data_IF_167298889063
#
_entry.id   IF_167298889063
#
_cell.length_a   1.000
_cell.length_b   1.000
_cell.length_c   1.000
_cell.angle_alpha   90.00
_cell.angle_beta   90.00
_cell.angle_gamma   90.00
#
_symmetry.space_group_name_H-M   'P 1'
#
loop_
_entity.id
_entity.type
_entity.pdbx_description
1 polymer ?
#
# COMPACT_ATOMS: atom_id res chain seq x y z
N UNK A 1 43.58 -60.47 -12.72
CA UNK A 1 42.71 -60.08 -14.24
C UNK A 1 40.88 -59.85 -13.35
N UNK A 2 40.16 -60.61 -13.76
CA UNK A 2 38.98 -60.33 -13.01
C UNK A 2 38.96 -59.76 -11.51
N UNK A 3 39.54 -59.70 -10.53
CA UNK A 3 39.66 -59.71 -9.38
C UNK A 3 39.99 -57.99 -9.10
N UNK A 4 41.13 -57.48 -10.01
CA UNK A 4 41.65 -56.14 -9.71
C UNK A 4 40.34 -55.72 -10.71
N UNK A 5 39.85 -55.96 -11.99
CA UNK A 5 38.37 -55.34 -12.64
C UNK A 5 37.63 -55.30 -11.67
N UNK A 6 37.26 -55.72 -11.23
CA UNK A 6 35.98 -56.11 -9.78
C UNK A 6 36.27 -54.88 -8.84
N UNK A 7 37.50 -54.91 -8.35
CA UNK A 7 38.07 -53.85 -7.06
C UNK A 7 38.23 -52.47 -7.79
N UNK A 8 38.37 -52.47 -9.38
CA UNK A 8 38.54 -50.83 -9.89
C UNK A 8 37.12 -50.72 -9.92
N UNK A 9 36.00 -51.29 -10.76
CA UNK A 9 34.56 -50.95 -10.48
C UNK A 9 33.98 -50.27 -8.96
N UNK A 10 34.31 -51.25 -8.14
CA UNK A 10 34.10 -51.05 -7.08
C UNK A 10 34.52 -49.71 -6.37
N UNK A 11 35.99 -49.48 -6.74
CA UNK A 11 36.48 -47.67 -6.74
C UNK A 11 35.77 -46.47 -7.35
N UNK A 12 35.28 -47.05 -8.99
CA UNK A 12 34.11 -46.16 -9.48
C UNK A 12 33.27 -45.60 -8.77
N UNK A 13 32.66 -46.88 -8.30
CA UNK A 13 31.24 -46.49 -7.76
C UNK A 13 31.38 -45.73 -6.09
N UNK A 14 32.35 -46.10 -6.10
CA UNK A 14 32.44 -45.24 -4.32
C UNK A 14 32.68 -43.90 -4.92
N UNK A 15 33.51 -43.09 -5.59
CA UNK A 15 33.89 -41.96 -6.11
C UNK A 15 32.61 -41.35 -6.62
N UNK A 16 31.79 -42.13 -7.46
CA UNK A 16 30.41 -41.89 -7.95
C UNK A 16 29.44 -41.25 -6.68
N UNK A 17 29.63 -42.59 -5.98
CA UNK A 17 28.63 -42.49 -4.64
C UNK A 17 29.11 -41.35 -3.67
N UNK A 18 30.39 -40.86 -3.76
CA UNK A 18 30.63 -39.81 -3.07
C UNK A 18 30.41 -38.17 -3.55
N UNK A 19 30.49 -38.13 -5.01
CA UNK A 19 30.32 -36.85 -5.32
C UNK A 19 28.45 -36.62 -5.76
N UNK A 20 28.09 -37.97 -5.38
CA UNK A 20 26.87 -37.72 -5.58
C UNK A 20 25.86 -36.90 -4.27
N UNK A 21 26.73 -37.76 -3.11
CA UNK A 21 26.58 -37.16 -1.61
C UNK A 21 26.81 -35.93 -1.72
N UNK A 22 27.84 -35.58 -1.99
CA UNK A 22 27.96 -34.39 -1.90
C UNK A 22 27.55 -33.47 -2.84
N UNK A 23 26.78 -33.43 -3.50
CA UNK A 23 25.52 -32.62 -4.44
C UNK A 23 25.02 -32.77 -3.48
N UNK A 24 24.20 -33.44 -2.99
CA UNK A 24 23.14 -33.96 -2.11
C UNK A 24 23.06 -32.83 -1.04
N UNK A 25 24.22 -32.75 -0.13
CA UNK A 25 24.43 -32.24 0.86
C UNK A 25 24.66 -30.61 0.47
N UNK A 26 25.46 -29.93 -0.48
CA UNK A 26 25.10 -28.87 -1.23
C UNK A 26 23.62 -28.53 -1.56
N UNK A 27 23.04 -28.82 -2.33
CA UNK A 27 21.36 -28.96 -2.40
C UNK A 27 20.72 -28.71 -0.82
N UNK A 28 21.08 -29.46 0.17
CA UNK A 28 20.25 -29.19 1.04
C UNK A 28 20.76 -28.10 1.95
N UNK A 29 21.82 -27.83 1.99
CA UNK A 29 22.16 -26.43 2.19
C UNK A 29 21.72 -25.27 1.93
N UNK A 30 21.77 -24.88 0.50
CA UNK A 30 21.27 -24.05 -0.37
C UNK A 30 19.87 -24.18 0.27
N UNK A 31 18.96 -25.25 -0.08
CA UNK A 31 17.32 -25.44 0.38
C UNK A 31 17.20 -24.61 1.55
N UNK A 32 17.99 -24.91 2.83
CA UNK A 32 17.89 -24.49 4.31
C UNK A 32 17.85 -22.97 3.94
N UNK A 33 19.41 -22.42 3.19
CA UNK A 33 19.77 -21.01 3.16
C UNK A 33 18.20 -20.24 2.81
N UNK A 34 17.65 -20.84 1.66
CA UNK A 34 16.67 -19.86 1.07
C UNK A 34 15.50 -19.83 1.48
N UNK A 35 15.53 -21.25 2.57
CA UNK A 35 13.63 -20.80 3.39
C UNK A 35 14.28 -19.98 4.21
N UNK A 36 15.39 -19.94 5.27
CA UNK A 36 15.74 -19.23 6.19
C UNK A 36 15.38 -17.42 5.52
N UNK A 37 16.35 -16.92 4.48
CA UNK A 37 16.03 -15.71 4.24
C UNK A 37 14.35 -15.20 3.80
N UNK A 38 13.97 -16.45 2.96
CA UNK A 38 12.08 -16.04 2.75
C UNK A 38 11.82 -15.61 3.81
N UNK A 39 11.86 -16.77 5.22
CA UNK A 39 10.97 -16.66 6.69
C UNK A 39 11.38 -15.29 7.06
N UNK A 40 12.65 -15.03 7.20
CA UNK A 40 13.13 -13.34 7.68
C UNK A 40 12.70 -12.17 7.11
N UNK A 41 12.55 -12.39 5.57
CA UNK A 41 11.24 -11.08 4.77
C UNK A 41 10.10 -11.20 5.48
N UNK A 42 9.34 -12.39 5.30
CA UNK A 42 8.03 -12.55 5.94
C UNK A 42 7.86 -12.09 7.24
N UNK A 43 8.95 -12.00 8.24
CA UNK A 43 8.85 -11.71 9.47
C UNK A 43 9.03 -10.13 9.58
N UNK A 44 9.63 -9.80 8.89
CA UNK A 44 9.68 -8.25 8.59
C UNK A 44 8.64 -7.75 8.11
N UNK A 45 7.86 -8.15 7.16
CA UNK A 45 6.73 -7.69 6.46
C UNK A 45 5.58 -7.91 7.60
N UNK A 46 5.53 -9.16 8.66
CA UNK A 46 4.57 -9.25 9.25
C UNK A 46 4.86 -7.63 10.48
N UNK A 47 6.13 -7.57 11.02
CA UNK A 47 6.06 -6.56 11.75
C UNK A 47 5.36 -5.10 11.31
N UNK A 48 6.06 -5.05 9.61
CA UNK A 48 5.59 -3.88 9.18
C UNK A 48 3.81 -3.61 9.25
N UNK A 49 3.58 -4.83 9.34
CA UNK A 49 1.90 -4.96 8.46
C UNK A 49 1.29 -4.67 9.96
N UNK A 50 1.47 -5.70 11.43
CA UNK A 50 0.95 -5.52 12.70
C UNK A 50 0.97 -4.33 13.10
N UNK A 51 1.85 -3.60 12.65
CA UNK A 51 1.77 -1.93 12.85
C UNK A 51 0.79 -1.03 12.25
N UNK A 52 0.82 -1.71 11.38
CA UNK A 52 -0.59 -0.73 10.30
C UNK A 52 -2.11 -0.91 11.20
N UNK A 53 -2.15 -2.29 11.92
CA UNK A 53 -3.18 -2.69 12.53
C UNK A 53 -4.02 -1.73 13.65
N UNK A 54 -2.50 -1.21 14.52
CA UNK A 54 -2.43 -0.51 15.58
C UNK A 54 -2.88 0.96 14.97
N UNK A 55 -2.84 1.17 13.74
CA UNK A 55 -2.34 2.85 13.21
C UNK A 55 -4.05 2.77 12.43
N UNK A 56 -5.16 1.40 12.20
CA UNK A 56 -5.75 1.33 11.53
C UNK A 56 -7.13 1.78 12.64
N UNK A 57 -6.52 1.25 14.06
CA UNK A 57 -7.62 1.28 15.28
C UNK A 57 -7.63 2.44 15.69
N UNK A 58 -6.44 3.17 15.24
CA UNK A 58 -6.36 4.97 16.04
C UNK A 58 -6.76 5.40 15.10
N UNK A 59 -6.60 5.15 13.46
CA UNK A 59 -7.66 5.92 12.67
C UNK A 59 -9.29 6.10 12.87
N UNK A 60 -9.82 4.13 13.08
CA UNK A 60 -11.32 4.56 13.70
C UNK A 60 -11.58 5.21 14.84
N UNK A 61 -10.69 5.38 15.92
CA UNK A 61 -11.15 6.52 17.12
C UNK A 61 -10.99 7.13 17.05
N UNK A 62 -10.20 7.86 15.87
CA UNK A 62 -9.89 9.50 15.68
C UNK A 62 -11.20 9.59 14.71
N UNK A 63 -11.86 8.79 13.90
CA UNK A 63 -13.30 9.13 13.33
C UNK A 63 -14.44 9.99 13.98
N UNK A 64 -14.82 11.25 13.94
CA UNK A 64 -15.79 11.74 14.99
C UNK A 64 -17.13 10.79 15.23
N UNK A 65 -16.76 10.26 16.72
CA UNK A 65 -18.17 9.99 16.94
C UNK A 65 -19.48 10.54 16.83
N UNK A 66 -20.16 10.72 16.28
CA UNK A 66 -21.53 11.04 15.96
C UNK A 66 -22.39 11.46 17.05
N UNK A 67 -22.33 12.21 17.81
CA UNK A 67 -23.25 12.80 18.52
C UNK A 67 -22.97 14.07 18.13
N UNK A 68 -24.15 14.33 17.35
CA UNK A 68 -24.29 16.05 17.28
C UNK A 68 -23.90 16.76 18.29
N UNK A 69 -23.01 17.33 18.56
CA UNK A 69 -22.73 18.22 19.43
C UNK A 69 -23.34 19.70 18.97
N UNK A 70 -24.00 20.34 19.79
CA UNK A 70 -25.01 21.55 19.68
C UNK A 70 -24.27 22.81 18.67
N UNK A 71 -22.98 22.71 18.38
CA UNK A 71 -22.45 23.38 17.19
C UNK A 71 -22.93 22.92 15.93
N UNK A 72 -23.50 21.52 15.72
CA UNK A 72 -23.77 21.43 14.38
C UNK A 72 -24.95 21.81 13.76
N UNK A 73 -25.40 22.60 14.84
CA UNK A 73 -26.86 23.63 14.57
C UNK A 73 -26.01 24.90 13.99
N UNK A 74 -25.34 25.71 14.85
CA UNK A 74 -24.40 26.91 14.83
C UNK A 74 -23.93 26.32 13.30
N UNK A 75 -23.40 25.17 12.80
CA UNK A 75 -22.38 24.99 11.44
C UNK A 75 -23.88 24.86 10.42
N UNK A 76 -24.62 24.37 10.82
CA UNK A 76 -26.36 24.63 9.65
C UNK A 76 -26.68 25.76 9.49
N UNK A 77 -26.94 26.64 10.55
CA UNK A 77 -26.89 28.26 10.71
C UNK A 77 -26.48 29.16 10.22
N UNK A 78 -24.97 29.01 10.12
CA UNK A 78 -23.74 29.49 9.20
C UNK A 78 -23.87 28.89 7.78
N UNK A 79 -24.32 27.83 7.17
CA UNK A 79 -24.30 27.28 6.13
C UNK A 79 -25.62 27.83 5.47
N UNK A 80 -26.42 28.15 6.25
CA UNK A 80 -27.92 28.46 5.75
C UNK A 80 -27.57 30.20 5.96
N UNK A 81 -26.81 31.00 6.98
CA UNK A 81 -26.83 32.09 7.15
C UNK A 81 -26.31 33.00 6.64
N UNK A 82 -24.96 32.62 5.99
CA UNK A 82 -24.10 33.66 5.30
C UNK A 82 -24.01 32.84 3.83
N UNK A 83 -25.10 33.69 3.10
CA UNK A 83 -24.87 34.31 1.96
C UNK A 83 -23.66 35.58 2.16
N UNK A 84 -22.33 34.62 1.99
CA UNK A 84 -21.28 35.06 1.59
C UNK A 84 -21.62 35.38 0.41
N UNK A 85 -21.35 36.41 -0.01
CA UNK A 85 -21.33 37.06 -1.27
C UNK A 85 -20.61 36.44 -2.41
N UNK A 86 -20.15 36.29 -3.49
CA UNK A 86 -19.06 35.84 -4.43
C UNK A 86 -18.30 34.91 -4.57
N UNK A 87 -17.81 34.16 -5.25
CA UNK A 87 -17.87 34.38 -6.22
C UNK A 87 -17.74 32.99 -7.12
N UNK A 88 -18.80 33.37 -8.55
CA UNK A 88 -18.99 32.45 -9.30
C UNK A 88 -18.95 31.13 -9.31
N UNK A 89 -19.59 30.52 -9.52
CA UNK A 89 -19.02 28.80 -9.05
C UNK A 89 -19.30 28.45 -10.84
N UNK A 90 -18.55 28.79 -11.48
CA UNK A 90 -18.42 27.82 -12.78
C UNK A 90 -18.29 26.75 -12.60
N UNK A 91 -18.75 26.03 -13.20
CA UNK A 91 -18.69 24.40 -12.73
C UNK A 91 -17.69 24.03 -13.60
N UNK A 92 -16.21 23.62 -13.04
CA UNK A 92 -15.23 23.35 -13.30
C UNK A 92 -15.23 21.29 -13.82
N UNK A 93 -14.16 21.15 -14.52
CA UNK A 93 -14.43 19.80 -15.25
C UNK A 93 -13.06 19.07 -14.06
N UNK A 94 -12.40 20.07 -13.84
CA UNK A 94 -11.28 19.77 -12.67
C UNK A 94 -10.97 20.12 -12.09
N UNK A 95 -9.93 19.98 -10.33
CA UNK A 95 -9.48 20.61 -9.69
C UNK A 95 -8.29 21.51 -10.15
N UNK A 96 -7.59 20.58 -10.81
CA UNK A 96 -6.66 21.96 -12.14
C UNK A 96 -7.22 22.97 -12.76
N UNK A 97 -8.54 23.14 -13.16
CA UNK A 97 -8.96 24.13 -14.06
C UNK A 97 -9.59 25.50 -12.60
N UNK A 98 -9.21 25.28 -11.08
CA UNK A 98 -9.43 25.92 -10.45
C UNK A 98 -8.79 27.18 -10.32
N UNK A 99 -9.15 28.64 -10.86
CA UNK A 99 -8.62 29.26 -11.13
C UNK A 99 -7.86 30.41 -9.27
N UNK A 100 -8.94 30.24 -8.43
CA UNK A 100 -8.72 30.70 -6.96
C UNK A 100 -7.32 30.44 -6.35
N UNK A 101 -6.82 29.08 -6.93
CA UNK A 101 -5.32 28.26 -6.26
C UNK A 101 -5.95 28.46 -4.51
N UNK A 102 -7.55 28.17 -3.69
CA UNK A 102 -8.04 27.50 -2.61
C UNK A 102 -8.09 26.22 -2.67
N UNK A 103 -7.69 25.82 -1.40
CA UNK A 103 -7.92 23.96 -1.14
C UNK A 103 -9.72 24.66 -0.59
N UNK A 104 -10.76 23.47 -0.98
CA UNK A 104 -12.14 23.41 -0.55
C UNK A 104 -12.59 22.17 -1.19
N UNK A 105 -14.14 22.57 -0.90
CA UNK A 105 -15.20 21.98 -1.69
C UNK A 105 -15.77 22.63 -2.76
N UNK A 106 -15.57 21.47 -4.26
CA UNK A 106 -15.96 22.25 -5.68
C UNK A 106 -16.72 21.10 -6.02
N UNK A 107 -17.88 21.69 -6.78
CA UNK A 107 -18.59 20.78 -7.57
C UNK A 107 -18.13 20.75 -8.57
N UNK A 108 -17.62 19.48 -9.47
CA UNK A 108 -17.08 18.91 -10.62
C UNK A 108 -18.12 18.77 -11.64
N UNK A 109 -18.27 19.21 -12.74
CA UNK A 109 -18.94 18.59 -13.84
C UNK A 109 -18.14 18.18 -15.50
N UNK A 110 -17.96 16.87 -15.27
CA UNK A 110 -16.94 16.39 -16.44
C UNK A 110 -18.29 16.44 -17.49
N UNK A 111 -17.89 16.38 -18.76
CA UNK A 111 -18.84 16.14 -20.04
C UNK A 111 -19.63 14.75 -19.93
N UNK A 112 -21.07 14.64 -20.61
CA UNK A 112 -21.81 13.83 -19.85
C UNK A 112 -21.70 12.97 -18.35
N UNK A 113 -21.46 13.33 -17.59
CA UNK A 113 -21.07 13.27 -15.94
C UNK A 113 -22.77 13.78 -15.11
N UNK A 114 -22.84 13.30 -13.96
CA UNK A 114 -24.11 13.98 -13.23
C UNK A 114 -22.80 14.93 -11.99
N UNK A 115 -23.03 16.22 -12.33
CA UNK A 115 -22.15 16.43 -11.36
C UNK A 115 -22.44 16.00 -9.87
N UNK A 116 -20.53 16.25 -9.36
CA UNK A 116 -20.57 15.82 -7.39
C UNK A 116 -19.78 16.62 -7.04
N UNK A 117 -19.39 16.45 -5.65
CA UNK A 117 -18.70 17.28 -4.97
C UNK A 117 -17.36 16.89 -4.51
N UNK A 118 -16.53 16.90 -4.40
CA UNK A 118 -14.86 16.88 -4.04
C UNK A 118 -14.65 18.11 -3.30
N UNK A 119 -12.98 17.31 -2.55
CA UNK A 119 -12.62 18.31 -1.93
C UNK A 119 -10.86 18.50 -2.49
N UNK A 120 -11.17 19.86 -3.30
CA UNK A 120 -9.57 19.80 -3.91
C UNK A 120 -8.37 20.70 -3.33
N UNK A 121 -7.20 20.13 -3.55
CA UNK A 121 -5.82 20.28 -2.76
C UNK A 121 -5.27 21.25 -3.55
N UNK A 122 -5.01 22.32 -3.36
CA UNK A 122 -4.57 23.55 -4.29
C UNK A 122 -2.88 24.00 -4.00
N UNK A 123 -3.19 23.97 -2.71
CA UNK A 123 -1.18 24.22 -2.28
C UNK A 123 -0.03 23.12 -2.38
N UNK A 124 -0.43 21.94 -2.45
CA UNK A 124 0.60 20.70 -2.13
C UNK A 124 0.62 20.69 -3.64
N UNK A 125 2.21 20.40 -3.88
CA UNK A 125 2.95 20.02 -5.21
C UNK A 125 2.22 20.71 -6.21
N UNK A 126 1.97 22.20 -6.25
CA UNK A 126 1.32 22.88 -7.18
C UNK A 126 0.46 22.70 -7.65
N UNK A 127 -0.68 22.56 -6.80
CA UNK A 127 -2.25 22.28 -6.92
C UNK A 127 -3.22 21.24 -7.92
N UNK A 128 -4.43 21.73 -8.32
CA UNK A 128 -5.16 21.00 -8.67
C UNK A 128 -5.62 19.37 -8.97
N UNK A 129 -5.44 18.64 -7.17
CA UNK A 129 -5.67 17.56 -6.55
C UNK A 129 -6.92 17.26 -6.46
N UNK A 130 -7.70 16.23 -6.49
CA UNK A 130 -8.81 15.57 -5.59
C UNK A 130 -8.24 14.58 -4.47
#
# INVERSE_FOLDING_TARGET
AKMDFLEYKFLEMQVEMKEHSEAILYNQNRNKQDVLDQTSDILEQQKMTANHDAIKQSIFELRPKKHPSDNSKLAEVLIKGKAVQSQKSETIASCEDEQTKQSGLYTLSVENSTSFQVFCEQRLQGGGWI
#
